data_IF_403551974205
#
_entry.id   IF_403551974205
#
_cell.length_a   1.000
_cell.length_b   1.000
_cell.length_c   1.000
_cell.angle_alpha   90.00
_cell.angle_beta   90.00
_cell.angle_gamma   90.00
#
_symmetry.space_group_name_H-M   'P 1'
#
loop_
_entity.id
_entity.type
_entity.pdbx_description
1 polymer ?
#
# COMPACT_ATOMS: atom_id res chain seq x y z
N UNK A 1 18.81 2.38 -3.34
CA UNK A 1 18.51 1.26 -2.87
C UNK A 1 18.89 1.20 -1.17
N UNK A 2 18.28 1.38 -0.33
CA UNK A 2 18.38 0.74 1.13
C UNK A 2 18.86 -0.61 1.29
N UNK A 3 19.76 -0.77 1.99
CA UNK A 3 20.49 -2.39 1.92
C UNK A 3 19.55 -2.90 2.93
N UNK A 4 18.93 -2.53 3.40
CA UNK A 4 17.56 -3.01 4.78
C UNK A 4 16.26 -3.81 3.96
N UNK A 5 15.86 -2.85 2.93
CA UNK A 5 14.82 -3.02 1.85
C UNK A 5 15.20 -5.08 1.09
N UNK A 6 16.19 -5.37 1.39
CA UNK A 6 17.09 -6.59 0.48
C UNK A 6 16.70 -7.59 1.57
N UNK A 7 16.94 -7.14 2.91
CA UNK A 7 17.66 -8.40 3.81
C UNK A 7 16.29 -8.70 4.52
N UNK A 8 15.61 -8.49 4.76
CA UNK A 8 14.18 -8.17 5.88
C UNK A 8 13.18 -8.70 4.97
N UNK A 9 12.13 -9.72 5.26
CA UNK A 9 11.17 -9.80 4.87
C UNK A 9 9.82 -9.14 5.35
N UNK A 10 9.05 -8.79 4.03
CA UNK A 10 8.34 -7.70 3.90
C UNK A 10 7.39 -8.50 5.07
N UNK A 11 6.47 -7.07 6.11
CA UNK A 11 5.50 -7.65 6.59
C UNK A 11 4.06 -7.40 5.66
N UNK A 12 3.60 -9.15 5.68
CA UNK A 12 1.93 -9.09 5.11
C UNK A 12 1.10 -8.28 6.22
N UNK A 13 -0.18 -7.99 5.36
CA UNK A 13 -0.90 -7.33 6.18
C UNK A 13 -2.44 -8.00 5.31
N UNK A 14 -3.24 -9.01 6.39
CA UNK A 14 -4.42 -9.66 5.97
C UNK A 14 -5.49 -9.26 6.95
N UNK A 15 -5.53 -8.19 7.47
CA UNK A 15 -6.48 -7.88 8.62
C UNK A 15 -6.54 -6.69 8.71
N UNK A 16 -7.99 -6.40 8.81
CA UNK A 16 -7.62 -4.39 8.70
C UNK A 16 -7.62 -3.43 10.04
N UNK A 17 -7.11 -4.43 10.86
CA UNK A 17 -6.83 -3.93 12.43
C UNK A 17 -5.31 -3.67 12.15
N UNK A 18 -4.81 -4.40 11.70
CA UNK A 18 -2.92 -3.87 11.27
C UNK A 18 -2.64 -3.37 10.28
N UNK A 19 -4.12 -3.53 8.92
CA UNK A 19 -3.76 -1.86 8.28
C UNK A 19 -3.99 -0.42 8.82
N UNK A 20 -5.19 -0.46 9.25
CA UNK A 20 -4.95 0.75 10.36
C UNK A 20 -3.81 0.77 11.34
N UNK A 21 -3.47 0.11 11.69
CA UNK A 21 -2.13 0.13 12.81
C UNK A 21 -1.25 0.95 11.78
N UNK A 22 -0.74 -0.07 10.59
CA UNK A 22 0.22 0.57 9.85
C UNK A 22 0.25 2.25 8.96
N UNK A 23 -1.33 2.24 8.65
CA UNK A 23 -1.60 3.55 8.56
C UNK A 23 -1.28 4.50 9.24
N UNK A 24 -2.31 4.23 10.19
CA UNK A 24 -1.71 5.49 11.66
C UNK A 24 -0.36 5.66 11.57
N UNK A 25 0.59 4.86 11.50
CA UNK A 25 2.33 5.32 11.92
C UNK A 25 2.78 6.12 10.61
N UNK A 26 1.78 5.72 10.01
CA UNK A 26 2.49 6.19 8.05
C UNK A 26 2.18 7.79 8.33
N UNK A 27 1.19 8.37 8.95
CA UNK A 27 0.63 9.76 9.10
C UNK A 27 1.73 10.45 9.44
N UNK A 28 2.82 10.11 10.22
CA UNK A 28 3.77 11.00 10.41
C UNK A 28 5.21 11.42 9.15
N UNK A 29 5.19 10.28 8.33
CA UNK A 29 5.74 10.53 7.32
C UNK A 29 5.48 10.96 6.14
N UNK A 30 6.83 12.03 5.58
CA UNK A 30 6.39 12.99 4.73
C UNK A 30 6.41 12.32 3.26
N UNK A 31 6.90 10.81 2.94
CA UNK A 31 6.53 10.29 2.18
C UNK A 31 6.32 8.63 2.09
N UNK A 32 5.55 8.36 0.89
CA UNK A 32 4.86 6.87 1.16
C UNK A 32 5.01 6.19 -0.29
N UNK A 33 5.76 5.24 -0.47
CA UNK A 33 5.90 5.06 -2.01
C UNK A 33 4.30 3.58 -1.87
N UNK A 34 3.86 3.84 -3.15
CA UNK A 34 2.82 2.77 -3.39
C UNK A 34 2.76 2.51 -5.03
N UNK A 35 2.27 0.85 -4.77
CA UNK A 35 2.24 0.24 -6.01
C UNK A 35 1.28 -1.21 -5.42
N UNK A 36 0.55 -1.21 -6.83
CA UNK A 36 -0.57 -2.42 -6.95
C UNK A 36 -0.37 -3.68 -7.80
N UNK A 37 -0.62 -4.55 -7.44
CA UNK A 37 -0.92 -5.67 -8.43
C UNK A 37 -2.62 -5.78 -8.51
N UNK A 38 -2.79 -5.92 -10.27
CA UNK A 38 -4.55 -6.09 -10.43
C UNK A 38 -4.46 -7.24 -11.38
N UNK A 39 -5.49 -7.49 -11.28
CA UNK A 39 -6.17 -9.16 -12.67
C UNK A 39 -7.19 -7.89 -13.29
N UNK A 40 -6.39 -7.99 -14.41
CA UNK A 40 -7.50 -7.23 -15.57
C UNK A 40 -7.68 -8.21 -16.14
N UNK A 41 -6.99 -9.64 -16.50
CA UNK A 41 -6.67 -10.37 -18.04
C UNK A 41 -8.23 -11.34 -17.40
N UNK A 42 -8.57 -11.45 -16.65
CA UNK A 42 -9.25 -12.85 -16.09
C UNK A 42 -10.97 -12.38 -15.30
N UNK A 43 -11.01 -11.18 -15.26
CA UNK A 43 -12.16 -10.20 -14.22
C UNK A 43 -12.25 -8.92 -15.02
N UNK A 44 -13.64 -8.87 -14.89
CA UNK A 44 -14.22 -7.18 -15.08
C UNK A 44 -15.12 -7.08 -14.48
N UNK A 45 -15.20 -6.35 -13.48
CA UNK A 45 -13.89 -5.13 -13.21
C UNK A 45 -13.04 -5.43 -12.72
N UNK A 46 -11.84 -4.89 -13.28
CA UNK A 46 -10.61 -5.44 -12.51
C UNK A 46 -10.32 -5.50 -11.05
N UNK A 47 -9.73 -6.35 -10.73
CA UNK A 47 -9.65 -6.55 -8.73
C UNK A 47 -7.91 -6.17 -8.90
N UNK A 48 -7.81 -5.27 -7.07
CA UNK A 48 -6.48 -5.11 -6.96
C UNK A 48 -6.14 -6.61 -6.07
N UNK A 49 -5.36 -7.17 -6.32
CA UNK A 49 -4.59 -8.24 -5.60
C UNK A 49 -3.64 -7.79 -4.83
N UNK A 50 -2.92 -7.16 -4.75
CA UNK A 50 -1.89 -7.01 -3.94
C UNK A 50 -1.91 -5.52 -4.00
N UNK A 51 -1.31 -4.79 -2.59
CA UNK A 51 -0.61 -3.50 -2.53
C UNK A 51 0.38 -3.32 -1.93
N UNK A 52 1.57 -2.93 -2.64
CA UNK A 52 2.61 -2.49 -1.91
C UNK A 52 2.52 -1.25 -1.18
N UNK A 53 3.22 -1.37 -0.11
CA UNK A 53 3.49 -0.20 0.43
C UNK A 53 4.85 0.47 1.52
N UNK A 54 5.16 1.23 1.00
CA UNK A 54 6.86 1.56 2.03
C UNK A 54 6.48 2.40 2.60
N UNK A 55 6.72 2.75 3.70
CA UNK A 55 6.42 3.87 5.02
C UNK A 55 7.82 4.09 5.87
N UNK A 56 8.42 5.16 5.43
CA UNK A 56 10.05 5.59 5.73
C UNK A 56 10.89 4.40 5.41
N UNK A 57 11.29 3.24 5.92
CA UNK A 57 12.39 2.25 5.93
C UNK A 57 11.41 0.68 5.90
N UNK A 58 10.33 0.83 6.27
CA UNK A 58 9.73 -0.84 6.61
C UNK A 58 8.49 -0.76 5.24
N UNK A 59 8.46 -2.31 4.50
CA UNK A 59 7.80 -2.67 3.53
C UNK A 59 6.72 -3.76 4.13
N UNK A 60 5.77 -3.32 3.14
CA UNK A 60 3.86 -3.94 3.58
C UNK A 60 4.17 -4.54 2.23
N UNK A 61 3.43 -5.58 2.35
CA UNK A 61 3.06 -6.03 1.44
C UNK A 61 1.03 -6.39 1.78
N UNK A 62 0.12 -5.85 1.07
CA UNK A 62 -1.62 -5.60 1.79
C UNK A 62 -1.95 -6.47 0.77
N UNK A 63 -2.74 -7.37 1.36
CA UNK A 63 -3.95 -8.36 1.11
C UNK A 63 -5.16 -7.82 0.83
N UNK A 64 -5.15 -6.82 -0.22
CA UNK A 64 -6.70 -6.81 -0.58
C UNK A 64 -8.03 -8.05 -0.89
N UNK A 65 -7.51 -9.18 -0.98
CA UNK A 65 -8.33 -10.60 -1.21
C UNK A 65 -8.56 -11.02 0.21
N UNK A 66 -7.91 -10.64 1.65
CA UNK A 66 -8.01 -10.98 2.82
C UNK A 66 -8.51 -10.15 3.71
N UNK A 67 -8.58 -8.84 3.45
CA UNK A 67 -9.01 -7.65 4.25
C UNK A 67 -10.76 -7.16 3.66
N UNK A 68 -11.56 -7.35 4.74
CA UNK A 68 -12.73 -7.01 4.17
C UNK A 68 -13.02 -5.14 3.96
N UNK A 69 -12.49 -4.47 4.90
CA UNK A 69 -12.20 -2.76 4.74
C UNK A 69 -10.45 -2.51 4.63
N UNK A 70 -10.50 -1.75 3.42
CA UNK A 70 -9.20 -1.00 3.03
C UNK A 70 -9.49 0.28 3.10
N UNK A 71 -10.62 1.05 3.69
CA UNK A 71 -10.82 2.36 3.47
C UNK A 71 -10.12 3.19 4.45
N UNK A 72 -9.59 2.62 5.14
CA UNK A 72 -7.92 2.93 5.58
C UNK A 72 -6.70 3.89 5.25
N UNK A 73 -6.74 3.49 3.72
CA UNK A 73 -5.84 3.81 3.13
C UNK A 73 -6.14 5.18 2.23
N UNK A 74 -7.03 5.71 2.41
CA UNK A 74 -7.73 6.83 2.47
C UNK A 74 -6.95 8.04 2.92
N UNK A 75 -6.78 7.57 4.29
CA UNK A 75 -6.16 8.60 5.97
C UNK A 75 -4.90 9.31 4.83
N UNK A 76 -4.40 8.23 4.30
CA UNK A 76 -2.63 8.24 3.37
C UNK A 76 -2.75 9.22 2.28
N UNK A 77 -3.73 8.75 1.61
CA UNK A 77 -3.83 9.05 -0.09
C UNK A 77 -4.60 10.24 -0.06
N UNK A 78 -5.24 10.48 1.00
CA UNK A 78 -6.38 12.24 1.33
C UNK A 78 -5.29 13.33 1.59
N UNK A 79 -3.95 12.77 2.35
CA UNK A 79 -3.43 13.89 3.13
C UNK A 79 -2.45 14.33 2.18
N UNK A 80 -2.51 15.95 2.00
CA UNK A 80 -1.66 16.91 1.01
C UNK A 80 -0.34 17.25 1.71
N UNK A 81 0.59 16.79 2.93
CA UNK A 81 0.86 16.60 3.60
C UNK A 81 2.18 15.56 3.50
N UNK A 82 1.64 14.11 2.72
CA UNK A 82 2.15 13.60 2.63
C UNK A 82 2.25 13.23 1.11
N UNK A 83 3.44 12.35 0.35
CA UNK A 83 3.87 12.44 -1.02
C UNK A 83 3.94 11.36 -1.27
N UNK A 84 2.65 11.20 -2.29
CA UNK A 84 2.59 9.55 -2.61
C UNK A 84 3.47 9.15 -3.77
N UNK A 85 4.34 8.67 -3.65
CA UNK A 85 5.14 8.10 -5.15
C UNK A 85 4.68 6.87 -5.40
N UNK A 86 4.92 6.76 -6.78
CA UNK A 86 4.08 5.77 -7.80
C UNK A 86 5.35 5.83 -8.78
N UNK A 87 5.21 4.77 -9.64
CA UNK A 87 6.16 4.51 -10.80
C UNK A 87 4.87 4.00 -12.10
N UNK A 88 4.52 4.69 -12.77
CA UNK A 88 4.02 4.66 -14.02
C UNK A 88 2.77 4.91 -13.64
N UNK A 89 2.24 4.87 -12.01
CA UNK A 89 0.89 4.65 -11.62
C UNK A 89 -0.36 5.23 -12.15
N UNK A 90 -0.30 5.21 -13.58
CA UNK A 90 -1.47 5.91 -14.50
C UNK A 90 -3.05 4.86 -13.97
N UNK A 91 -2.14 3.74 -13.80
CA UNK A 91 -3.42 2.61 -14.05
C UNK A 91 -3.96 2.48 -12.18
N UNK A 92 -3.23 2.70 -11.38
CA UNK A 92 -3.30 2.38 -10.17
C UNK A 92 -4.24 3.85 -9.43
N UNK A 93 -4.11 4.60 -10.11
CA UNK A 93 -4.97 5.97 -9.97
C UNK A 93 -6.69 5.92 -10.32
N UNK A 94 -6.60 4.99 -11.23
CA UNK A 94 -7.98 4.96 -11.89
C UNK A 94 -9.60 4.81 -11.58
#
# INVERSE_FOLDING_TARGET
MSLRAIDEIPKILTSSDDLEKVIEDSLSNRYVSIDIEGNGFFRYPEFVCLIQLCVGEDIYLVDPLAIDDISALGKVLANDKIIKILHAGDYDIR
#
